data_IF_071722041031
#
_entry.id   IF_071722041031
#
_cell.length_a   1.000
_cell.length_b   1.000
_cell.length_c   1.000
_cell.angle_alpha   90.00
_cell.angle_beta   90.00
_cell.angle_gamma   90.00
#
_symmetry.space_group_name_H-M   'P 1'
#
loop_
_entity.id
_entity.type
_entity.pdbx_description
1 polymer ?
#
# COMPACT_ATOMS: atom_id res chain seq x y z
N UNK A 1 -41.04 4.13 20.38
CA UNK A 1 -40.13 4.99 20.55
C UNK A 1 -38.99 4.07 21.17
N UNK A 2 -37.92 3.40 20.19
CA UNK A 2 -36.39 2.96 20.89
C UNK A 2 -35.68 4.52 20.92
N UNK A 3 -35.05 4.27 22.17
CA UNK A 3 -33.69 5.48 22.84
C UNK A 3 -32.53 5.17 21.60
N UNK A 4 -32.46 6.34 20.79
CA UNK A 4 -31.27 5.84 19.70
C UNK A 4 -30.15 6.22 20.65
N UNK A 5 -29.95 5.52 21.18
CA UNK A 5 -28.19 5.44 21.66
C UNK A 5 -27.21 5.17 20.70
N UNK A 6 -26.56 6.93 20.79
CA UNK A 6 -25.65 7.38 19.88
C UNK A 6 -24.66 6.00 20.11
N UNK A 7 -23.87 5.49 18.76
CA UNK A 7 -23.05 4.21 18.77
C UNK A 7 -21.69 4.92 18.63
N UNK A 8 -21.15 5.13 20.01
CA UNK A 8 -20.06 6.16 20.66
C UNK A 8 -19.13 5.37 19.39
N UNK A 9 -18.28 4.64 19.66
CA UNK A 9 -17.53 3.77 18.04
C UNK A 9 -17.35 4.31 16.83
N UNK A 10 -18.73 4.39 16.22
CA UNK A 10 -18.84 5.19 14.92
C UNK A 10 -18.48 6.99 15.22
N UNK A 11 -19.16 7.44 16.56
CA UNK A 11 -19.19 8.74 16.00
C UNK A 11 -17.36 8.80 16.91
N UNK A 12 -16.61 8.24 17.20
CA UNK A 12 -15.52 8.51 17.26
C UNK A 12 -14.54 8.49 15.92
N UNK A 13 -14.72 7.32 14.88
CA UNK A 13 -14.69 7.02 14.19
C UNK A 13 -14.97 7.96 12.75
N UNK A 14 -16.20 8.85 13.04
CA UNK A 14 -16.36 10.34 12.37
C UNK A 14 -15.67 10.86 12.52
N UNK A 15 -14.81 11.43 13.59
CA UNK A 15 -14.12 12.34 14.10
C UNK A 15 -13.19 12.49 13.52
N UNK A 16 -12.39 11.05 13.35
CA UNK A 16 -11.12 10.48 13.27
C UNK A 16 -10.91 11.11 10.99
N UNK A 17 -12.02 10.46 10.64
CA UNK A 17 -12.27 10.45 9.26
C UNK A 17 -12.16 11.77 9.20
N UNK A 18 -13.00 12.60 9.75
CA UNK A 18 -13.17 14.25 9.57
C UNK A 18 -12.20 14.96 9.61
N UNK A 19 -11.16 14.56 10.56
CA UNK A 19 -9.62 15.37 11.11
C UNK A 19 -8.79 14.82 9.37
N UNK A 20 -9.09 13.74 8.89
CA UNK A 20 -8.19 13.04 7.84
C UNK A 20 -8.59 14.03 6.59
N UNK A 21 -10.55 14.21 6.57
CA UNK A 21 -10.48 14.96 5.34
C UNK A 21 -9.99 16.16 5.23
N UNK A 22 -9.90 16.69 6.53
CA UNK A 22 -9.73 18.45 6.72
C UNK A 22 -8.00 18.53 6.12
N UNK A 23 -7.44 17.51 6.66
CA UNK A 23 -5.70 17.47 6.17
C UNK A 23 -5.18 17.22 4.84
N UNK A 24 -6.14 15.94 4.53
CA UNK A 24 -5.95 15.41 2.48
C UNK A 24 -6.90 16.60 1.85
N UNK A 25 -7.77 17.30 2.35
CA UNK A 25 -8.07 18.44 1.22
C UNK A 25 -7.04 19.51 1.26
N UNK A 26 -6.59 20.24 2.74
CA UNK A 26 -5.93 21.27 2.53
C UNK A 26 -4.27 20.57 1.64
N UNK A 27 -3.89 19.36 2.07
CA UNK A 27 -2.13 19.18 1.50
C UNK A 27 -2.46 19.25 0.17
N UNK A 28 -4.25 18.55 -0.66
CA UNK A 28 -4.07 18.43 -2.22
C UNK A 28 -4.42 19.96 -2.63
N UNK A 29 -5.26 20.92 -1.68
CA UNK A 29 -4.96 22.44 -2.11
C UNK A 29 -3.69 23.42 -2.33
N UNK A 30 -2.83 22.85 -1.02
CA UNK A 30 -1.49 23.48 -1.42
C UNK A 30 -0.65 23.04 -2.52
N UNK A 31 -0.73 21.72 -2.47
CA UNK A 31 -0.17 20.80 -3.60
C UNK A 31 -0.24 21.46 -5.19
N UNK A 32 -2.08 21.65 -5.12
CA UNK A 32 -2.62 22.14 -6.30
C UNK A 32 -1.74 23.49 -6.41
N UNK A 33 -2.33 24.36 -5.60
CA UNK A 33 -1.70 25.53 -5.47
C UNK A 33 -0.27 26.22 -6.10
N UNK A 34 0.75 25.12 -5.40
CA UNK A 34 2.23 25.48 -5.83
C UNK A 34 2.52 24.95 -6.94
N UNK A 35 1.93 23.85 -7.25
CA UNK A 35 1.72 23.33 -8.93
C UNK A 35 1.34 24.60 -9.85
N UNK A 36 0.57 24.98 -9.34
CA UNK A 36 0.02 25.76 -10.75
C UNK A 36 0.93 27.18 -10.76
N UNK A 37 1.43 27.73 -9.52
CA UNK A 37 2.67 28.48 -9.23
C UNK A 37 4.21 28.23 -10.30
N UNK A 38 4.43 26.73 -9.86
CA UNK A 38 5.68 25.98 -10.40
C UNK A 38 5.29 26.07 -12.49
N UNK A 39 3.99 26.03 -12.87
CA UNK A 39 4.00 26.01 -13.51
C UNK A 39 4.14 27.39 -14.75
N UNK A 40 3.81 28.46 -13.94
CA UNK A 40 3.48 30.22 -14.73
C UNK A 40 5.06 30.21 -14.29
N UNK A 41 6.16 30.49 -13.28
CA UNK A 41 7.30 30.25 -13.16
C UNK A 41 8.57 29.57 -13.62
N UNK A 42 8.16 28.30 -13.96
CA UNK A 42 9.19 27.54 -14.34
C UNK A 42 10.05 27.15 -13.47
N UNK A 43 9.17 27.06 -12.08
CA UNK A 43 10.04 26.63 -10.83
C UNK A 43 9.86 24.98 -11.26
N UNK A 44 10.47 24.66 -9.82
CA UNK A 44 10.57 23.04 -9.76
C UNK A 44 9.46 22.20 -10.24
N UNK A 45 9.61 20.98 -10.54
CA UNK A 45 8.71 20.04 -10.68
C UNK A 45 6.99 20.16 -10.69
N UNK A 46 6.40 20.80 -11.58
CA UNK A 46 5.46 21.09 -11.22
C UNK A 46 4.17 19.67 -11.69
N UNK A 47 4.81 19.15 -12.74
CA UNK A 47 3.82 17.82 -12.65
C UNK A 47 3.52 16.81 -11.45
N UNK A 48 4.85 16.55 -10.99
CA UNK A 48 4.82 15.70 -9.66
C UNK A 48 3.94 16.04 -8.60
N UNK A 49 4.04 17.73 -8.60
CA UNK A 49 2.90 18.42 -7.58
C UNK A 49 1.50 18.33 -8.03
N UNK A 50 0.92 18.24 -9.05
CA UNK A 50 -0.20 18.26 -9.37
C UNK A 50 -1.10 16.52 -8.96
N UNK A 51 -0.04 15.71 -9.79
CA UNK A 51 0.08 14.54 -9.27
C UNK A 51 -0.89 14.48 -8.41
N UNK A 52 0.66 14.77 -7.17
CA UNK A 52 0.33 14.66 -5.59
C UNK A 52 -1.43 15.16 -5.20
N UNK A 53 -1.51 16.33 -5.87
CA UNK A 53 -2.58 16.75 -5.41
C UNK A 53 -3.50 16.19 -5.41
N UNK A 54 -3.75 15.17 -7.13
CA UNK A 54 -5.09 14.50 -6.91
C UNK A 54 -5.16 13.10 -6.58
N UNK A 55 -4.03 12.46 -6.17
CA UNK A 55 -3.57 11.36 -4.85
C UNK A 55 -4.54 11.93 -3.61
N UNK A 56 -4.15 13.02 -3.00
CA UNK A 56 -4.95 13.57 -1.96
C UNK A 56 -5.80 13.92 -2.00
N UNK A 57 -6.42 14.16 -3.04
CA UNK A 57 -7.77 14.61 -3.56
C UNK A 57 -8.65 12.96 -3.32
N UNK A 58 -8.19 12.46 -4.22
CA UNK A 58 -8.41 10.85 -4.34
C UNK A 58 -8.87 9.76 -3.26
N UNK A 59 -7.78 10.58 -2.10
CA UNK A 59 -8.10 9.91 -0.86
C UNK A 59 -8.96 10.37 0.04
N UNK A 60 -9.05 11.08 0.28
CA UNK A 60 -9.82 12.56 0.76
C UNK A 60 -11.47 11.89 -0.03
N UNK A 61 -12.04 11.68 -0.86
CA UNK A 61 -12.71 11.18 -1.79
C UNK A 61 -13.07 10.03 -1.03
N UNK A 62 -12.32 9.46 -1.01
CA UNK A 62 -13.18 8.04 -0.78
C UNK A 62 -13.18 7.95 0.62
N UNK A 63 -12.21 8.37 1.36
CA UNK A 63 -13.05 8.75 2.99
C UNK A 63 -13.75 9.58 3.19
N UNK A 64 -14.05 10.15 2.63
CA UNK A 64 -15.77 11.23 2.93
C UNK A 64 -16.88 10.08 2.49
N UNK A 65 -16.76 9.15 1.45
CA UNK A 65 -17.54 8.14 0.87
C UNK A 65 -18.01 7.47 2.73
N UNK A 66 -16.85 6.45 2.89
CA UNK A 66 -16.58 5.97 3.89
C UNK A 66 -17.42 6.70 5.54
N UNK A 67 -16.69 8.22 5.73
CA UNK A 67 -17.53 8.81 6.66
C UNK A 67 -18.92 9.00 6.45
N UNK A 68 -19.63 9.04 5.12
CA UNK A 68 -20.91 8.92 4.46
C UNK A 68 -21.73 7.70 5.82
N UNK A 69 -20.96 6.44 5.02
CA UNK A 69 -21.53 5.63 6.00
C UNK A 69 -21.97 5.22 7.21
N UNK A 70 -20.23 5.66 7.96
CA UNK A 70 -20.41 5.50 9.84
C UNK A 70 -21.38 7.06 9.83
N UNK A 71 -21.57 7.86 9.72
CA UNK A 71 -22.44 8.79 10.07
C UNK A 71 -23.94 8.61 10.23
N UNK A 72 -24.18 7.54 9.16
CA UNK A 72 -25.47 6.54 8.87
C UNK A 72 -25.85 5.53 10.55
N UNK A 73 -24.36 5.28 10.46
CA UNK A 73 -24.85 4.20 12.05
C UNK A 73 -24.92 5.62 12.94
N UNK A 74 -24.08 6.76 13.31
CA UNK A 74 -24.03 7.51 14.37
C UNK A 74 -25.67 7.99 14.46
N UNK A 75 -25.67 8.09 13.22
CA UNK A 75 -27.94 8.61 13.36
C UNK A 75 -28.28 7.76 13.38
N UNK A 76 -28.18 5.88 13.78
CA UNK A 76 -29.32 5.15 13.97
C UNK A 76 -29.78 4.76 12.51
N UNK A 77 -29.40 4.85 11.65
CA UNK A 77 -30.36 4.76 10.46
C UNK A 77 -29.70 2.75 9.85
N UNK A 78 -31.03 2.13 9.43
CA UNK A 78 -31.32 1.07 9.30
C UNK A 78 -30.41 0.92 7.65
N UNK A 79 -30.21 1.87 6.95
CA UNK A 79 -29.28 1.39 5.96
C UNK A 79 -27.78 0.67 6.33
N UNK A 80 -27.36 1.53 7.64
CA UNK A 80 -26.04 1.43 7.90
C UNK A 80 -25.90 -0.43 8.03
N UNK A 81 -26.88 -1.13 8.66
CA UNK A 81 -26.52 -1.80 9.40
C UNK A 81 -26.59 -3.07 8.16
N UNK A 82 -27.59 -2.75 6.85
CA UNK A 82 -27.51 -3.45 5.86
C UNK A 82 -25.91 -4.68 5.35
N UNK A 83 -26.36 -5.75 5.09
CA UNK A 83 -25.31 -6.42 4.14
C UNK A 83 -24.59 -6.16 3.20
N UNK A 84 -23.28 -6.09 3.36
CA UNK A 84 -22.80 -5.22 2.09
C UNK A 84 -22.16 -6.56 0.98
N UNK A 85 -22.26 -6.45 -0.11
CA UNK A 85 -21.84 -7.55 -1.00
C UNK A 85 -20.76 -6.41 -2.28
N UNK A 86 -19.76 -7.06 -2.68
CA UNK A 86 -18.84 -6.16 -2.97
C UNK A 86 -19.46 -6.21 -4.46
N UNK A 87 -19.92 -4.98 -5.14
CA UNK A 87 -20.64 -5.19 -6.85
C UNK A 87 -19.35 -5.51 -7.67
N UNK A 88 -19.52 -6.62 -8.03
CA UNK A 88 -18.62 -7.31 -9.24
C UNK A 88 -19.02 -8.07 -10.06
N UNK A 89 -19.33 -7.79 -11.37
CA UNK A 89 -19.35 -8.07 -12.68
C UNK A 89 -18.13 -9.24 -13.76
N UNK A 90 -18.26 -10.44 -14.14
CA UNK A 90 -17.77 -10.83 -14.92
C UNK A 90 -16.98 -10.14 -16.07
N UNK A 91 -17.58 -9.10 -16.70
CA UNK A 91 -16.86 -8.33 -17.67
C UNK A 91 -15.88 -7.47 -17.12
N UNK A 92 -15.73 -7.12 -16.13
CA UNK A 92 -14.43 -6.38 -15.43
C UNK A 92 -12.89 -7.18 -15.59
N UNK A 93 -13.21 -8.41 -15.70
CA UNK A 93 -11.99 -8.90 -15.98
C UNK A 93 -11.39 -8.85 -17.41
N UNK A 94 -12.09 -8.10 -18.15
CA UNK A 94 -11.73 -7.55 -19.53
C UNK A 94 -11.27 -6.30 -19.27
N UNK A 95 -12.56 -5.54 -19.09
CA UNK A 95 -12.71 -3.92 -18.98
C UNK A 95 -10.93 -3.37 -18.02
N UNK A 96 -10.99 -3.99 -17.17
CA UNK A 96 -10.71 -3.05 -16.23
C UNK A 96 -8.39 -3.17 -16.65
N UNK A 97 -8.22 -4.68 -16.90
CA UNK A 97 -6.86 -4.18 -17.47
C UNK A 97 -7.27 -3.80 -18.56
N UNK A 98 -7.71 -3.35 -20.12
CA UNK A 98 -7.93 -3.02 -21.21
C UNK A 98 -7.86 -1.35 -20.67
N UNK A 99 -8.48 -1.03 -19.75
CA UNK A 99 -8.47 0.67 -19.49
C UNK A 99 -6.95 0.87 -18.72
N UNK A 100 -6.41 0.11 -18.17
CA UNK A 100 -5.27 0.21 -17.27
C UNK A 100 -4.03 0.05 -18.47
N UNK A 101 -4.31 -1.18 -19.20
CA UNK A 101 -3.03 -0.51 -20.26
C UNK A 101 -3.02 0.63 -21.05
N UNK A 102 -4.11 0.69 -21.70
CA UNK A 102 -4.77 2.04 -22.08
C UNK A 102 -4.38 3.23 -21.33
N UNK A 103 -4.45 3.80 -20.25
CA UNK A 103 -3.95 4.64 -19.98
C UNK A 103 -2.25 4.70 -19.32
N UNK A 104 -1.68 3.65 -19.05
CA UNK A 104 -0.26 3.32 -19.27
C UNK A 104 0.10 3.94 -20.44
N UNK A 105 -0.24 3.43 -21.82
CA UNK A 105 0.48 3.51 -23.29
C UNK A 105 0.39 4.85 -23.37
N UNK A 106 -1.14 5.22 -23.20
CA UNK A 106 -1.52 6.71 -23.46
C UNK A 106 -0.66 7.97 -22.18
N UNK A 107 -0.18 7.70 -21.01
CA UNK A 107 0.66 8.54 -19.92
C UNK A 107 1.58 8.20 -20.35
N UNK A 108 2.57 7.39 -20.65
CA UNK A 108 3.39 6.74 -21.51
C UNK A 108 4.19 7.72 -22.88
N UNK A 109 2.90 7.41 -23.82
CA UNK A 109 3.31 8.55 -24.83
C UNK A 109 3.26 10.23 -24.32
N UNK A 110 2.36 10.72 -23.61
CA UNK A 110 2.11 12.01 -22.67
C UNK A 110 3.78 12.44 -22.48
N UNK A 111 4.59 11.78 -21.63
CA UNK A 111 5.97 11.98 -21.26
C UNK A 111 6.73 11.70 -21.92
N UNK A 112 6.37 11.35 -23.34
CA UNK A 112 7.84 10.93 -24.07
C UNK A 112 8.08 12.17 -25.01
N UNK A 113 6.50 12.76 -25.45
CA UNK A 113 6.14 13.85 -26.28
C UNK A 113 7.00 15.36 -25.20
N UNK A 114 7.29 15.38 -23.56
CA UNK A 114 8.37 15.62 -23.08
C UNK A 114 7.47 17.39 -23.19
N UNK A 115 6.32 17.87 -22.93
CA UNK A 115 5.40 18.73 -22.93
C UNK A 115 4.44 18.73 -21.53
N UNK A 116 5.33 19.53 -20.76
CA UNK A 116 5.03 19.97 -19.48
C UNK A 116 3.52 19.94 -19.28
N UNK A 117 3.16 21.19 -20.38
CA UNK A 117 1.31 21.36 -19.91
C UNK A 117 0.22 20.14 -20.03
N UNK A 118 0.93 19.22 -21.14
CA UNK A 118 0.31 17.88 -21.38
C UNK A 118 0.14 17.32 -20.21
N UNK A 119 1.52 16.55 -19.45
CA UNK A 119 1.86 15.78 -18.51
C UNK A 119 1.12 16.64 -17.23
N UNK A 120 0.86 17.87 -17.21
CA UNK A 120 -0.12 18.58 -15.91
C UNK A 120 -1.00 18.32 -16.10
N UNK A 121 -1.67 18.08 -17.09
CA UNK A 121 -3.18 17.89 -17.40
C UNK A 121 -3.69 16.78 -17.53
N UNK A 122 -2.72 15.28 -17.66
CA UNK A 122 -3.21 13.86 -18.40
C UNK A 122 -2.77 13.21 -16.83
N UNK A 123 -1.63 13.36 -16.41
CA UNK A 123 -1.07 12.49 -15.81
C UNK A 123 -1.66 12.15 -14.89
N UNK A 124 -1.98 13.28 -13.93
CA UNK A 124 -3.10 13.50 -12.83
C UNK A 124 -3.97 12.36 -12.96
N UNK A 125 -4.81 12.19 -13.80
CA UNK A 125 -6.01 11.28 -14.40
C UNK A 125 -5.68 10.47 -14.40
N UNK A 126 -4.86 9.75 -15.27
CA UNK A 126 -4.10 8.74 -15.74
C UNK A 126 -3.38 8.19 -14.53
N UNK A 127 -3.17 8.53 -13.88
CA UNK A 127 -2.61 7.93 -12.36
C UNK A 127 -3.83 7.27 -11.44
N UNK A 128 -4.78 8.26 -11.57
CA UNK A 128 -6.20 7.50 -10.86
C UNK A 128 -6.57 6.41 -11.65
N UNK A 129 -7.07 6.35 -13.10
CA UNK A 129 -7.25 5.78 -14.02
C UNK A 129 -5.65 4.20 -14.13
N UNK A 130 -4.89 4.75 -14.04
CA UNK A 130 -4.32 3.29 -13.36
C UNK A 130 -4.36 2.65 -12.44
N UNK A 131 -4.19 3.18 -11.18
CA UNK A 131 -3.42 3.11 -9.79
C UNK A 131 -5.45 2.06 -9.22
N UNK A 132 -6.77 3.00 -9.36
CA UNK A 132 -7.72 2.25 -9.08
C UNK A 132 -8.27 1.32 -9.17
N UNK A 133 -8.43 1.06 -10.65
CA UNK A 133 -9.12 -0.22 -11.33
C UNK A 133 -8.84 -0.99 -11.11
N UNK A 134 -7.44 -1.65 -11.26
CA UNK A 134 -6.86 -2.48 -10.52
C UNK A 134 -6.85 -2.97 -9.25
N UNK A 135 -7.19 -2.18 -8.00
CA UNK A 135 -7.30 -2.54 -6.90
C UNK A 135 -9.13 -2.89 -7.28
N UNK A 136 -9.91 -2.17 -7.71
CA UNK A 136 -11.46 -3.02 -7.50
C UNK A 136 -11.18 -4.20 -8.22
N UNK A 137 -10.48 -4.49 -9.25
CA UNK A 137 -10.58 -5.95 -9.98
C UNK A 137 -10.45 -6.78 -9.19
N UNK A 138 -8.95 -6.50 -8.43
CA UNK A 138 -8.67 -7.32 -7.13
C UNK A 138 -9.42 -7.72 -5.65
N UNK A 139 -10.07 -6.58 -5.25
CA UNK A 139 -11.09 -6.90 -4.29
C UNK A 139 -12.46 -7.41 -4.97
N UNK A 140 -12.87 -7.29 -6.13
CA UNK A 140 -13.81 -8.08 -7.02
C UNK A 140 -13.39 -9.50 -6.83
N UNK A 141 -12.27 -10.44 -7.07
CA UNK A 141 -11.82 -11.30 -7.50
C UNK A 141 -11.68 -11.81 -5.85
N UNK A 142 -11.25 -11.24 -5.17
CA UNK A 142 -10.86 -11.44 -3.97
C UNK A 142 -12.20 -12.07 -2.87
N UNK A 143 -12.90 -10.91 -2.91
CA UNK A 143 -14.44 -10.73 -2.05
C UNK A 143 -15.50 -11.54 -2.94
N UNK A 144 -15.61 -12.10 -4.14
CA UNK A 144 -16.67 -12.41 -4.81
C UNK A 144 -17.24 -13.49 -4.42
N UNK A 145 -18.84 -13.01 -4.33
CA UNK A 145 -20.05 -13.25 -3.59
C UNK A 145 -19.53 -13.24 -1.87
N UNK A 146 -19.13 -13.23 -1.17
CA UNK A 146 -18.70 -13.18 0.09
C UNK A 146 -19.39 -12.16 0.86
N UNK A 147 -20.43 -12.10 1.93
CA UNK A 147 -20.69 -11.50 2.71
C UNK A 147 -19.81 -10.17 3.81
N UNK A 148 -19.42 -8.86 3.63
CA UNK A 148 -18.63 -8.24 4.04
C UNK A 148 -18.75 -7.99 5.55
N UNK A 149 -20.55 -8.32 6.14
CA UNK A 149 -20.92 -7.92 7.05
C UNK A 149 -21.85 -6.46 6.95
N UNK A 150 -22.17 -5.70 7.84
CA UNK A 150 -22.71 -4.15 7.44
C UNK A 150 -21.69 -3.25 6.88
N UNK A 151 -22.40 -2.74 5.88
CA UNK A 151 -21.71 -1.24 5.21
C UNK A 151 -21.09 -0.60 5.75
N UNK A 152 -21.45 0.23 7.42
CA UNK A 152 -20.83 0.97 7.99
C UNK A 152 -19.77 0.22 8.45
N UNK A 153 -19.61 -0.87 8.49
CA UNK A 153 -18.37 -1.54 9.28
C UNK A 153 -17.34 -1.75 7.67
N UNK A 154 -17.64 -2.07 6.84
CA UNK A 154 -17.00 -2.37 5.33
C UNK A 154 -16.20 -1.08 5.27
N UNK A 155 -17.01 -0.31 5.31
CA UNK A 155 -16.41 1.71 5.10
C UNK A 155 -15.71 1.77 6.12
N UNK A 156 -16.12 1.66 7.46
CA UNK A 156 -15.07 1.91 8.45
C UNK A 156 -13.42 1.00 8.60
N UNK A 157 -13.42 -0.01 8.03
CA UNK A 157 -12.37 -1.27 7.68
C UNK A 157 -11.34 -0.38 6.24
N UNK A 158 -12.15 0.06 5.37
CA UNK A 158 -12.08 1.22 4.45
C UNK A 158 -11.12 2.04 4.46
N UNK A 159 -12.06 3.26 5.57
CA UNK A 159 -11.39 4.61 5.86
C UNK A 159 -10.06 4.36 6.67
N UNK A 160 -10.27 3.61 8.07
CA UNK A 160 -9.34 3.66 8.52
C UNK A 160 -7.92 2.78 7.96
N UNK A 161 -8.30 1.77 6.94
CA UNK A 161 -6.60 1.26 6.16
C UNK A 161 -6.16 2.56 5.53
N UNK A 162 -6.92 3.66 4.87
CA UNK A 162 -6.74 4.77 4.24
C UNK A 162 -6.27 6.04 4.87
N UNK A 163 -6.48 5.68 6.40
CA UNK A 163 -6.31 7.03 7.07
C UNK A 163 -4.82 6.89 8.15
N UNK A 164 -5.64 6.06 9.34
CA UNK A 164 -4.79 5.63 10.51
C UNK A 164 -4.02 4.70 10.42
N UNK A 165 -4.20 3.92 9.25
CA UNK A 165 -3.07 2.25 8.78
C UNK A 165 -1.88 2.94 8.40
N UNK A 166 -1.80 4.10 7.62
CA UNK A 166 -0.74 4.47 6.53
C UNK A 166 0.32 5.65 7.56
N UNK A 167 -0.94 6.00 8.78
CA UNK A 167 -0.07 7.15 9.73
C UNK A 167 0.58 6.49 10.60
N UNK A 168 0.13 5.48 11.10
CA UNK A 168 0.68 4.43 12.48
C UNK A 168 1.99 3.83 11.31
N UNK A 169 2.07 3.47 10.22
CA UNK A 169 3.10 3.02 9.51
C UNK A 169 4.29 3.62 9.65
N UNK A 170 3.85 4.91 8.84
CA UNK A 170 4.65 5.84 8.46
C UNK A 170 5.71 6.11 9.89
N UNK A 171 4.63 6.57 11.04
CA UNK A 171 5.19 6.67 12.18
C UNK A 171 6.12 5.95 12.97
N UNK A 172 5.91 4.29 12.52
CA UNK A 172 6.50 3.59 13.04
C UNK A 172 7.91 3.20 12.38
N UNK A 173 8.04 3.09 10.93
CA UNK A 173 9.08 3.28 9.99
C UNK A 173 9.65 4.44 10.06
N UNK A 174 9.59 5.27 10.40
CA UNK A 174 10.76 6.48 10.94
C UNK A 174 11.31 6.58 12.29
N UNK A 175 10.35 6.23 13.41
CA UNK A 175 11.13 5.70 14.47
C UNK A 175 12.26 4.69 14.50
N UNK A 176 11.25 3.48 13.77
CA UNK A 176 12.61 2.77 13.37
C UNK A 176 14.06 2.52 12.69
N UNK A 177 13.43 3.54 11.61
CA UNK A 177 14.73 4.31 10.78
C UNK A 177 16.34 5.33 11.72
N UNK A 178 15.13 5.77 12.48
CA UNK A 178 15.49 6.96 13.43
C UNK A 178 16.47 6.01 14.59
N UNK A 179 16.19 4.86 15.41
CA UNK A 179 16.46 4.22 16.01
C UNK A 179 17.97 3.49 15.15
N UNK A 180 18.04 3.11 13.94
CA UNK A 180 18.95 2.13 13.17
C UNK A 180 19.94 3.29 13.41
N UNK A 181 19.78 4.46 12.24
CA UNK A 181 21.08 5.47 11.83
C UNK A 181 21.41 5.97 13.73
N UNK A 182 20.93 5.71 14.31
CA UNK A 182 21.59 6.71 16.09
C UNK A 182 22.36 5.45 16.25
N UNK A 183 22.16 4.29 16.30
CA UNK A 183 22.63 3.26 16.24
C UNK A 183 23.83 2.54 15.63
N UNK A 184 23.49 2.97 14.28
CA UNK A 184 24.56 3.27 13.54
C UNK A 184 25.87 4.50 13.83
N UNK A 185 25.39 5.28 13.95
CA UNK A 185 26.13 6.76 13.98
C UNK A 185 26.93 6.09 15.65
N UNK A 186 26.40 5.99 16.42
CA UNK A 186 27.06 5.21 17.65
C UNK A 186 28.13 4.03 17.36
N UNK A 187 27.85 3.28 16.78
CA UNK A 187 28.71 2.34 16.15
C UNK A 187 29.75 2.41 15.65
N UNK A 188 29.65 3.31 14.79
CA UNK A 188 30.97 3.97 13.87
C UNK A 188 31.22 5.21 14.86
N UNK A 189 31.14 5.43 15.79
CA UNK A 189 32.51 6.67 16.48
C UNK A 189 32.84 6.02 17.02
N UNK A 190 32.42 4.68 17.95
CA UNK A 190 33.25 4.33 18.69
C UNK A 190 34.25 3.51 17.92
N UNK A 191 33.74 2.27 16.87
CA UNK A 191 34.49 1.71 15.98
C UNK A 191 35.19 2.20 14.81
N UNK A 192 34.87 3.04 14.52
CA UNK A 192 35.73 3.92 13.27
C UNK A 192 35.82 5.70 13.19
N UNK A 193 36.24 5.97 14.34
CA UNK A 193 36.46 7.48 14.30
C UNK A 193 37.04 8.18 13.23
N UNK A 194 37.82 7.57 12.08
CA UNK A 194 38.65 8.06 11.03
C UNK A 194 37.19 8.15 10.04
N UNK A 195 36.50 7.57 9.98
CA UNK A 195 34.99 7.92 9.52
C UNK A 195 34.55 8.93 9.55
N UNK A 196 34.09 8.95 11.06
CA UNK A 196 33.41 10.36 11.82
C UNK A 196 34.27 11.63 11.17
N UNK A 197 35.51 11.31 10.82
CA UNK A 197 36.15 13.06 10.45
C UNK A 197 35.57 12.63 9.11
N UNK A 198 35.81 11.94 8.26
CA UNK A 198 35.63 11.80 6.86
C UNK A 198 34.13 12.53 6.51
N UNK A 199 32.80 12.03 7.04
CA UNK A 199 31.56 12.62 7.27
C UNK A 199 31.71 13.92 7.38
N UNK A 200 32.30 14.27 8.64
CA UNK A 200 32.56 15.51 8.78
C UNK A 200 33.01 16.69 7.57
N UNK A 201 34.18 16.40 7.30
CA UNK A 201 34.45 16.90 5.65
C UNK A 201 33.34 16.91 4.91
N UNK A 202 32.88 15.67 4.66
CA UNK A 202 31.85 15.51 3.83
C UNK A 202 30.51 16.87 3.90
N UNK A 203 30.48 16.96 4.92
CA UNK A 203 28.95 17.58 5.46
C UNK A 203 29.77 19.32 5.34
N UNK A 204 30.68 19.75 5.59
CA UNK A 204 31.45 20.20 5.50
C UNK A 204 31.70 21.02 3.94
N UNK A 205 31.74 20.04 2.97
CA UNK A 205 31.79 20.32 1.47
C UNK A 205 30.25 20.82 1.09
N UNK A 206 29.13 20.06 1.38
CA UNK A 206 27.84 19.83 0.88
C UNK A 206 27.58 21.15 1.03
N UNK A 207 27.94 21.74 2.35
CA UNK A 207 27.76 23.40 2.93
C UNK A 207 28.43 24.68 1.74
N UNK A 208 29.07 24.06 1.03
CA UNK A 208 29.22 25.06 -0.20
C UNK A 208 28.09 25.52 -1.61
N UNK A 209 27.02 24.55 -1.51
CA UNK A 209 25.86 24.40 -3.01
C UNK A 209 26.60 23.52 -3.97
N UNK A 210 27.70 22.77 -3.51
CA UNK A 210 27.84 21.31 -4.14
C UNK A 210 26.60 21.28 -5.22
N UNK A 211 26.95 20.35 -6.54
CA UNK A 211 25.81 20.27 -7.59
C UNK A 211 25.74 18.68 -7.06
N UNK A 212 24.49 18.19 -7.40
CA UNK A 212 23.92 16.84 -7.24
C UNK A 212 24.39 15.86 -7.07
N UNK A 213 25.81 15.62 -8.68
CA UNK A 213 26.23 14.66 -9.35
C UNK A 213 27.82 14.69 -8.48
N UNK A 214 28.22 15.96 -8.36
CA UNK A 214 29.41 15.99 -7.04
C UNK A 214 28.65 15.48 -5.92
N UNK A 215 27.94 15.72 -5.33
CA UNK A 215 27.25 14.57 -3.96
C UNK A 215 27.31 13.27 -4.05
N UNK A 216 26.79 13.32 -5.12
CA UNK A 216 26.65 11.81 -5.06
C UNK A 216 27.84 10.52 -5.59
N UNK A 217 29.13 11.25 -6.14
CA UNK A 217 30.17 10.70 -6.49
C UNK A 217 30.84 11.06 -5.03
N UNK A 218 30.37 12.16 -4.16
CA UNK A 218 30.90 11.97 -2.65
C UNK A 218 30.95 10.59 -1.83
N UNK A 219 29.23 10.47 -1.77
CA UNK A 219 28.71 9.59 -1.60
C UNK A 219 28.69 7.88 -1.85
N UNK A 220 29.17 7.77 -3.59
CA UNK A 220 29.15 6.90 -3.76
C UNK A 220 30.05 5.43 -3.25
N UNK A 221 30.67 5.53 -2.90
CA UNK A 221 31.71 4.45 -1.47
C UNK A 221 31.06 4.43 -0.44
N UNK A 222 30.13 5.08 0.19
CA UNK A 222 29.41 4.99 1.10
C UNK A 222 28.63 4.19 0.85
N UNK A 223 27.36 4.29 -0.28
CA UNK A 223 26.20 3.65 -0.65
C UNK A 223 26.68 2.98 -1.17
N UNK A 224 27.58 2.26 -1.67
CA UNK A 224 28.13 1.06 -2.57
C UNK A 224 28.75 0.26 -1.54
N UNK A 225 28.90 0.47 -0.76
CA UNK A 225 29.19 -0.33 0.48
C UNK A 225 28.38 -1.24 0.79
N UNK A 226 28.92 -2.90 0.74
CA UNK A 226 27.95 -4.00 1.02
C UNK A 226 27.75 -4.37 2.29
N UNK A 227 27.72 -3.40 3.58
CA UNK A 227 26.96 -3.53 4.92
C UNK A 227 26.21 -2.64 4.70
N UNK A 228 26.59 -1.63 4.16
CA UNK A 228 25.38 -0.10 4.22
C UNK A 228 23.93 -0.83 2.90
N UNK A 229 24.42 -1.30 2.03
CA UNK A 229 23.34 -1.91 0.78
C UNK A 229 22.71 -3.51 2.19
N UNK A 230 23.37 -4.06 2.74
CA UNK A 230 22.71 -5.25 3.32
C UNK A 230 22.08 -4.73 4.68
N UNK A 231 22.32 -3.64 5.23
CA UNK A 231 21.81 -2.78 6.64
C UNK A 231 20.05 -2.23 5.76
N UNK A 232 20.72 -1.95 4.63
CA UNK A 232 19.25 -1.06 4.04
C UNK A 232 18.06 -1.98 3.27
N UNK A 233 18.88 -3.14 3.06
CA UNK A 233 18.17 -4.07 2.74
C UNK A 233 17.28 -4.91 3.74
N UNK A 234 18.32 -5.46 4.54
CA UNK A 234 17.48 -5.39 5.90
C UNK A 234 15.85 -4.66 6.85
N UNK A 235 16.70 -3.33 6.57
CA UNK A 235 15.56 -2.36 7.07
C UNK A 235 14.04 -2.73 5.85
N UNK A 236 14.63 -2.39 4.42
CA UNK A 236 13.33 -2.09 3.83
C UNK A 236 12.51 -4.03 3.58
N UNK A 237 13.35 -4.87 3.22
CA UNK A 237 12.95 -6.15 2.99
C UNK A 237 12.56 -7.00 4.40
N UNK A 238 12.63 -6.57 5.59
CA UNK A 238 12.50 -7.29 6.59
C UNK A 238 11.53 -6.57 8.04
N UNK A 239 12.39 -5.12 7.81
CA UNK A 239 11.73 -4.35 9.43
C UNK A 239 10.52 -4.10 9.17
N UNK A 240 10.61 -3.29 7.87
CA UNK A 240 9.22 -2.66 6.55
C UNK A 240 8.31 -3.73 6.89
N UNK A 241 8.39 -4.39 6.31
CA UNK A 241 7.03 -5.61 5.91
C UNK A 241 6.78 -6.13 7.24
N UNK A 242 7.52 -6.48 8.53
CA UNK A 242 7.01 -7.10 9.32
C UNK A 242 6.05 -6.17 10.44
N UNK A 243 6.66 -4.63 10.43
CA UNK A 243 5.57 -3.23 10.79
C UNK A 243 4.52 -3.28 10.20
N UNK A 244 4.07 -3.37 8.48
CA UNK A 244 3.43 -3.17 7.72
C UNK A 244 2.15 -4.19 7.77
N UNK A 245 2.80 -5.32 7.97
CA UNK A 245 1.72 -6.64 7.90
C UNK A 245 0.93 -7.12 9.58
N UNK A 246 2.06 -6.23 10.03
CA UNK A 246 1.15 -6.64 11.33
C UNK A 246 -0.28 -5.15 11.41
N UNK A 247 0.14 -4.48 11.04
CA UNK A 247 -0.75 -2.68 10.85
C UNK A 247 -1.49 -2.83 9.86
N UNK A 248 -1.26 -3.72 8.78
CA UNK A 248 -1.75 -3.16 7.57
C UNK A 248 -3.82 -3.30 7.66
N UNK A 249 -3.91 -4.76 8.56
CA UNK A 249 -5.15 -5.23 8.57
C UNK A 249 -5.53 -5.31 10.74
N UNK A 250 -4.76 -3.83 10.72
CA UNK A 250 -5.79 -2.56 11.88
C UNK A 250 -7.14 -3.31 12.28
N UNK A 251 -7.62 -2.35 11.21
CA UNK A 251 -9.61 -2.55 11.13
C UNK A 251 -10.17 -4.06 11.75
N UNK A 252 -9.47 -4.86 11.07
CA UNK A 252 -9.99 -6.34 11.08
C UNK A 252 -9.57 -6.92 12.61
N UNK A 253 -8.31 -6.35 12.88
CA UNK A 253 -7.94 -6.59 14.55
C UNK A 253 -9.03 -6.08 15.59
N UNK A 254 -9.77 -4.43 15.09
CA UNK A 254 -10.62 -4.20 16.34
C UNK A 254 -12.17 -4.66 16.03
N UNK A 255 -12.44 -5.45 14.91
CA UNK A 255 -13.90 -5.93 14.49
C UNK A 255 -13.22 -7.80 14.84
N UNK A 256 -12.32 -8.73 14.74
CA UNK A 256 -12.24 -9.77 14.92
C UNK A 256 -12.94 -10.56 15.64
N UNK A 257 -13.95 -10.08 16.76
CA UNK A 257 -15.01 -10.58 17.82
C UNK A 257 -16.03 -10.59 16.60
N UNK A 258 -16.29 -10.05 15.31
CA UNK A 258 -17.74 -9.30 14.47
C UNK A 258 -17.33 -10.27 13.66
N UNK A 259 -16.65 -11.10 12.94
CA UNK A 259 -16.22 -11.49 11.73
C UNK A 259 -16.78 -12.58 11.80
N UNK A 260 -17.38 -13.27 10.91
CA UNK A 260 -18.23 -14.60 11.32
C UNK A 260 -17.28 -15.67 10.84
N UNK A 261 -16.45 -15.88 9.79
CA UNK A 261 -15.64 -16.66 9.37
C UNK A 261 -14.21 -16.09 8.66
N UNK A 262 -13.78 -17.33 8.80
CA UNK A 262 -11.90 -17.07 8.27
C UNK A 262 -12.34 -16.55 6.77
N UNK A 263 -13.14 -16.74 5.87
CA UNK A 263 -13.77 -16.21 4.51
C UNK A 263 -13.84 -14.61 4.77
N UNK A 264 -14.68 -14.17 5.30
CA UNK A 264 -14.88 -13.18 5.70
C UNK A 264 -13.59 -12.00 6.65
N UNK A 265 -12.96 -12.88 7.14
CA UNK A 265 -11.82 -12.44 7.63
C UNK A 265 -10.84 -12.11 6.77
N UNK A 266 -10.67 -13.15 5.88
CA UNK A 266 -9.69 -12.80 4.55
C UNK A 266 -10.06 -11.62 3.39
N UNK A 267 -11.59 -11.21 3.39
CA UNK A 267 -12.09 -10.31 2.49
C UNK A 267 -11.54 -8.93 3.41
N UNK A 268 -11.62 -9.52 4.58
CA UNK A 268 -11.99 -8.00 4.86
C UNK A 268 -10.18 -7.68 5.34
N UNK A 269 -9.50 -8.39 5.30
CA UNK A 269 -8.14 -8.04 5.43
C UNK A 269 -8.00 -7.81 4.06
N UNK A 270 -8.15 -8.52 2.69
CA UNK A 270 -8.06 -7.83 1.13
C UNK A 270 -8.41 -6.60 1.24
N UNK A 271 -9.55 -5.99 1.92
CA UNK A 271 -10.31 -4.72 1.91
C UNK A 271 -8.95 -3.54 2.56
N UNK A 272 -8.30 -3.93 3.51
CA UNK A 272 -7.43 -3.26 4.84
C UNK A 272 -6.28 -3.30 3.62
N UNK A 273 -5.51 -3.85 2.91
CA UNK A 273 -4.57 -3.82 2.21
C UNK A 273 -5.29 -3.17 0.62
N UNK A 274 -5.95 -3.35 0.43
CA UNK A 274 -6.48 -2.25 -1.03
C UNK A 274 -6.34 -1.06 -0.54
N UNK A 275 -7.35 -0.42 0.79
CA UNK A 275 -7.00 0.95 1.19
C UNK A 275 -5.60 1.65 1.57
N UNK A 276 -4.63 0.57 2.06
CA UNK A 276 -3.27 1.04 2.36
C UNK A 276 -2.52 1.44 0.64
N UNK A 277 -2.68 0.03 -0.10
CA UNK A 277 -2.21 0.08 -1.25
C UNK A 277 -2.86 1.08 -2.31
N UNK A 278 -4.04 1.92 -2.17
CA UNK A 278 -4.50 2.88 -2.55
C UNK A 278 -3.45 4.26 -2.20
N UNK A 279 -3.23 4.60 -1.10
CA UNK A 279 -2.93 5.56 -0.13
C UNK A 279 -1.32 5.65 -0.74
N UNK A 280 -0.71 4.09 -0.73
CA UNK A 280 0.80 4.11 -0.85
C UNK A 280 1.35 4.49 -2.81
N UNK A 281 0.53 3.26 -3.66
CA UNK A 281 0.42 3.34 -4.74
C UNK A 281 0.13 4.61 -5.02
N UNK A 282 -0.69 5.58 -4.96
CA UNK A 282 -1.03 6.63 -5.29
C UNK A 282 0.04 8.14 -5.16
N UNK A 283 0.64 7.98 -3.81
CA UNK A 283 1.25 9.00 -3.75
C UNK A 283 3.05 8.63 -4.37
N UNK A 284 3.52 7.36 -4.35
CA UNK A 284 4.55 6.53 -4.96
C UNK A 284 4.49 6.66 -6.49
N UNK A 285 3.34 7.10 -7.01
CA UNK A 285 3.29 7.40 -8.45
C UNK A 285 3.44 8.80 -8.81
N UNK A 286 3.13 9.72 -7.76
CA UNK A 286 3.85 11.40 -8.13
C UNK A 286 5.27 11.41 -8.84
N UNK A 287 5.09 11.08 -10.06
CA UNK A 287 6.42 11.43 -10.89
C UNK A 287 5.85 12.13 -12.15
N UNK A 288 6.28 13.11 -12.48
CA UNK A 288 6.19 13.76 -13.85
C UNK A 288 7.61 13.31 -14.91
N UNK A 289 8.29 12.41 -14.65
CA UNK A 289 9.63 11.86 -15.49
C UNK A 289 8.93 11.08 -16.67
N UNK A 290 9.80 10.65 -17.43
CA UNK A 290 9.56 9.55 -18.51
C UNK A 290 9.76 7.90 -17.82
N UNK A 291 10.08 8.29 -16.40
CA UNK A 291 9.73 7.00 -15.77
C UNK A 291 8.28 6.32 -15.46
N UNK A 292 7.17 7.43 -14.98
CA UNK A 292 6.01 7.57 -14.88
C UNK A 292 5.42 5.88 -15.50
N UNK A 293 5.36 5.78 -16.40
CA UNK A 293 4.52 4.37 -16.92
C UNK A 293 5.45 3.48 -16.55
N UNK A 294 6.77 3.59 -15.92
CA UNK A 294 7.25 2.22 -15.37
C UNK A 294 6.98 1.79 -13.93
N UNK A 295 6.56 3.26 -13.60
CA UNK A 295 6.52 3.40 -11.46
C UNK A 295 4.82 2.77 -11.97
N UNK A 296 4.38 3.49 -12.41
CA UNK A 296 2.55 2.96 -12.37
C UNK A 296 2.10 1.65 -12.52
N UNK A 297 3.02 0.30 -13.79
CA UNK A 297 3.36 -0.41 -13.73
C UNK A 297 3.45 -1.32 -12.61
N UNK A 298 4.51 -0.92 -12.27
CA UNK A 298 5.48 -1.73 -10.80
C UNK A 298 4.25 -1.82 -9.57
N UNK A 299 3.52 -0.43 -9.75
CA UNK A 299 2.40 -0.01 -8.50
C UNK A 299 1.49 -1.06 -8.78
N UNK A 300 1.11 -1.57 -9.91
CA UNK A 300 -0.33 -2.76 -10.13
C UNK A 300 0.46 -3.93 -9.26
N UNK A 301 1.36 -4.36 -9.51
CA UNK A 301 2.20 -5.50 -8.70
C UNK A 301 2.41 -5.43 -7.27
N UNK A 302 2.87 -4.19 -6.69
CA UNK A 302 2.97 -3.92 -5.53
C UNK A 302 0.88 -3.93 -5.01
N UNK A 303 0.17 -3.42 -5.46
CA UNK A 303 -0.98 -3.45 -5.11
C UNK A 303 -1.43 -5.16 -4.52
N UNK A 304 -1.75 -5.44 -5.82
CA UNK A 304 -1.94 -7.27 -5.17
C UNK A 304 -1.12 -7.71 -4.14
N UNK A 305 0.55 -7.46 -4.09
CA UNK A 305 1.10 -7.68 -2.94
C UNK A 305 0.42 -7.37 -1.33
N UNK A 306 -0.02 -6.63 -1.47
CA UNK A 306 -0.39 -5.89 -0.40
C UNK A 306 -2.34 -6.22 0.25
N UNK A 307 -2.69 -6.18 -0.91
CA UNK A 307 -3.90 -6.72 -0.83
C UNK A 307 -3.61 -8.35 -0.21
N UNK A 308 -3.22 -9.48 -1.00
CA UNK A 308 -2.93 -10.57 -0.95
C UNK A 308 -2.12 -10.79 0.29
N UNK A 309 -1.47 -10.36 1.02
CA UNK A 309 -0.36 -10.42 2.15
C UNK A 309 -1.48 -10.23 3.50
N UNK A 310 -2.24 -9.01 3.05
CA UNK A 310 -3.09 -8.40 4.39
C UNK A 310 -4.66 -9.34 4.14
N UNK A 311 -4.76 -9.97 3.12
CA UNK A 311 -5.93 -10.79 3.25
C UNK A 311 -5.44 -11.94 3.80
N UNK A 312 -4.09 -12.58 4.03
CA UNK A 312 -3.70 -14.19 4.24
C UNK A 312 -3.81 -13.82 6.09
N UNK A 313 -3.24 -12.45 6.37
CA UNK A 313 -3.33 -12.10 7.79
C UNK A 313 -4.79 -12.22 8.11
N UNK A 314 -5.76 -11.32 7.68
CA UNK A 314 -6.92 -10.82 7.63
C UNK A 314 -7.60 -12.44 7.95
N UNK A 315 -7.00 -13.60 7.49
CA UNK A 315 -7.89 -14.88 7.21
C UNK A 315 -7.14 -15.62 8.63
N UNK A 316 -5.55 -14.92 9.05
CA UNK A 316 -5.11 -15.71 10.20
C UNK A 316 -5.67 -15.24 11.70
N UNK A 317 -6.08 -13.93 11.60
CA UNK A 317 -6.82 -13.04 12.72
C UNK A 317 -8.25 -13.61 12.55
N UNK A 318 -9.18 -14.00 11.79
CA UNK A 318 -10.25 -14.52 11.90
C UNK A 318 -10.25 -16.38 12.74
N UNK A 319 -9.44 -16.87 11.96
CA UNK A 319 -8.93 -18.51 12.06
C UNK A 319 -8.76 -18.56 13.28
N UNK A 320 -7.71 -17.49 14.34
CA UNK A 320 -7.20 -17.32 15.35
C UNK A 320 -8.64 -17.23 16.30
N UNK A 321 -9.50 -16.35 16.46
CA UNK A 321 -10.89 -16.04 16.71
C UNK A 321 -11.85 -16.33 17.31
N UNK A 322 -12.25 -17.32 15.58
CA UNK A 322 -13.23 -18.20 15.28
C UNK A 322 -12.81 -19.50 15.78
N UNK A 323 -12.12 -19.90 14.94
CA UNK A 323 -11.60 -21.67 15.37
C UNK A 323 -10.54 -21.91 16.17
N UNK A 324 -10.19 -20.66 17.20
CA UNK A 324 -9.17 -20.92 18.16
C UNK A 324 -7.19 -21.78 17.43
N UNK A 325 -7.36 -21.08 16.48
CA UNK A 325 -5.69 -21.71 15.41
C UNK A 325 -5.15 -21.06 15.19
N UNK A 326 -4.63 -20.29 16.41
CA UNK A 326 -3.62 -19.39 16.47
C UNK A 326 -2.37 -19.44 16.27
N UNK A 327 -1.55 -21.39 15.13
CA UNK A 327 -1.02 -21.24 14.71
C UNK A 327 -1.35 -20.95 13.30
N UNK A 328 -2.47 -21.02 12.27
CA UNK A 328 -2.38 -20.39 11.08
C UNK A 328 -2.61 -18.99 11.33
N UNK A 329 -2.74 -18.38 12.21
CA UNK A 329 -1.97 -16.65 12.59
C UNK A 329 -0.42 -16.64 12.11
N UNK A 330 -0.05 -17.19 13.13
CA UNK A 330 1.55 -16.71 13.12
C UNK A 330 2.31 -17.54 11.57
N UNK A 331 1.49 -18.25 11.10
CA UNK A 331 1.94 -19.21 9.75
C UNK A 331 1.14 -17.71 8.82
N UNK A 332 0.29 -17.17 8.91
CA UNK A 332 -0.03 -16.16 7.91
C UNK A 332 0.36 -15.04 8.23
N UNK A 333 0.77 -14.44 9.18
CA UNK A 333 1.79 -13.74 9.18
C UNK A 333 2.96 -13.61 8.91
N UNK A 334 3.76 -14.93 9.08
CA UNK A 334 5.02 -14.94 8.38
C UNK A 334 5.39 -14.36 7.21
N UNK A 335 4.24 -15.65 5.85
CA UNK A 335 4.60 -15.76 5.08
C UNK A 335 3.98 -14.78 4.34
N UNK A 336 3.51 -13.43 5.02
CA UNK A 336 2.80 -12.54 4.30
C UNK A 336 4.62 -11.54 4.48
N UNK A 337 5.38 -11.38 5.47
CA UNK A 337 6.37 -11.14 5.89
C UNK A 337 7.25 -11.21 4.70
N UNK A 338 7.42 -13.08 5.00
CA UNK A 338 8.68 -13.02 3.83
C UNK A 338 8.24 -12.93 2.31
N UNK A 339 6.93 -13.21 2.10
CA UNK A 339 6.55 -12.72 0.20
C UNK A 339 6.63 -11.35 0.13
N UNK A 340 6.70 -10.37 1.24
CA UNK A 340 6.35 -9.06 1.21
C UNK A 340 7.72 -8.52 1.03
N UNK A 341 8.29 -9.06 2.30
CA UNK A 341 9.74 -8.93 2.30
C UNK A 341 10.64 -9.66 0.98
N UNK A 342 10.10 -10.53 0.29
CA UNK A 342 10.95 -11.17 -1.33
C UNK A 342 10.45 -9.97 -2.26
N UNK A 343 9.09 -9.61 -2.05
CA UNK A 343 9.55 -8.21 -2.90
C UNK A 343 9.77 -7.02 -2.72
N UNK A 344 10.10 -6.62 -1.87
CA UNK A 344 10.76 -5.27 -1.39
C UNK A 344 12.28 -5.54 -1.68
N UNK A 345 13.30 -6.98 -0.86
CA UNK A 345 14.29 -7.14 -1.76
C UNK A 345 14.84 -7.10 -2.80
N UNK A 346 13.68 -7.76 -3.83
CA UNK A 346 13.76 -7.64 -5.08
C UNK A 346 13.79 -6.18 -6.11
N UNK A 347 12.97 -5.40 -5.32
CA UNK A 347 12.82 -3.97 -5.78
C UNK A 347 13.92 -3.06 -5.61
N UNK A 348 14.15 -3.48 -4.29
CA UNK A 348 15.30 -2.33 -3.76
C UNK A 348 17.15 -3.32 -4.38
N UNK A 349 16.94 -4.26 -4.66
CA UNK A 349 18.25 -4.89 -5.24
C UNK A 349 18.40 -4.20 -6.95
N UNK A 350 16.47 -4.32 -7.37
CA UNK A 350 16.55 -3.23 -9.09
C UNK A 350 17.58 -1.77 -8.61
N UNK A 351 16.84 -1.07 -7.64
CA UNK A 351 17.09 0.49 -7.22
C UNK A 351 18.73 0.29 -7.26
N UNK A 352 19.43 -0.50 -6.56
CA UNK A 352 20.50 -1.05 -6.15
C UNK A 352 21.47 -0.88 -7.57
N UNK A 353 20.58 -1.65 -7.92
CA UNK A 353 21.78 -1.94 -9.54
C UNK A 353 21.14 -0.69 -10.48
N UNK A 354 20.45 -0.06 -9.76
CA UNK A 354 20.37 1.12 -11.27
C UNK A 354 20.89 2.17 -10.42
N UNK A 355 21.40 2.40 -9.28
CA UNK A 355 22.39 3.16 -8.63
C UNK A 355 23.94 3.18 -9.01
N UNK A 356 24.25 1.53 -9.51
CA UNK A 356 25.50 1.17 -9.85
C UNK A 356 26.30 1.40 -11.13
N UNK A 357 24.70 1.62 -11.82
CA UNK A 357 24.87 2.66 -13.51
C UNK A 357 25.23 3.37 -13.19
N UNK A 358 24.73 4.48 -12.17
CA UNK A 358 24.84 5.74 -12.18
C UNK A 358 26.72 6.18 -12.30
N UNK A 359 26.58 5.50 -11.29
CA UNK A 359 28.27 5.57 -10.17
C UNK A 359 29.35 4.69 -11.10
N UNK A 360 29.12 3.80 -11.80
CA UNK A 360 29.96 3.02 -12.34
C UNK A 360 30.44 1.99 -11.80
N UNK A 361 29.93 1.54 -10.02
CA UNK A 361 30.05 0.62 -9.59
C UNK A 361 29.14 0.28 -8.77
N UNK A 362 29.13 -1.39 -8.22
CA UNK A 362 29.95 -2.15 -8.84
C UNK A 362 29.27 -3.28 -9.50
N UNK A 363 30.29 -3.86 -10.50
CA UNK A 363 29.26 -4.97 -11.54
C UNK A 363 28.77 -6.12 -11.22
N UNK A 364 28.72 -6.31 -10.01
CA UNK A 364 28.45 -7.53 -9.51
C UNK A 364 27.41 -7.45 -9.09
N UNK A 365 26.71 -6.16 -8.75
CA UNK A 365 25.04 -6.02 -8.56
C UNK A 365 24.09 -6.24 -9.85
N UNK A 366 24.75 -5.89 -11.27
CA UNK A 366 23.87 -5.71 -11.98
C UNK A 366 23.71 -7.62 -12.44
N UNK A 367 24.71 -8.18 -12.25
CA UNK A 367 24.27 -9.90 -12.54
C UNK A 367 23.24 -10.24 -12.41
N UNK A 368 22.76 -9.80 -10.96
CA UNK A 368 21.39 -10.36 -10.13
C UNK A 368 20.68 -9.52 -10.62
N UNK A 369 20.53 -8.36 -11.44
CA UNK A 369 18.96 -7.26 -11.73
C UNK A 369 17.91 -8.45 -12.70
N UNK A 370 18.67 -9.02 -13.55
CA UNK A 370 17.37 -10.34 -13.99
C UNK A 370 16.85 -11.03 -13.22
N UNK A 371 17.40 -11.53 -12.48
CA UNK A 371 16.67 -12.37 -11.38
C UNK A 371 15.67 -11.51 -10.61
N UNK A 372 15.99 -10.67 -9.80
CA UNK A 372 15.07 -9.60 -9.38
C UNK A 372 14.12 -8.81 -10.10
N UNK A 373 14.08 -8.81 -11.35
CA UNK A 373 12.80 -9.00 -12.42
C UNK A 373 12.02 -9.77 -12.60
N UNK A 374 13.17 -10.57 -12.73
CA UNK A 374 12.06 -12.10 -13.04
C UNK A 374 11.63 -12.62 -11.86
N UNK A 375 11.89 -12.52 -11.15
CA UNK A 375 11.55 -13.24 -9.49
C UNK A 375 10.26 -11.91 -8.88
N UNK A 376 10.24 -10.93 -9.55
CA UNK A 376 8.96 -10.05 -9.28
C UNK A 376 7.90 -10.26 -10.27
N UNK A 377 8.28 -10.63 -11.63
CA UNK A 377 6.95 -11.48 -12.30
C UNK A 377 6.86 -12.78 -11.66
N UNK A 378 7.51 -14.04 -11.76
CA UNK A 378 6.91 -14.88 -11.02
C UNK A 378 6.13 -14.55 -9.72
N UNK A 379 6.29 -13.35 -9.04
CA UNK A 379 5.46 -13.24 -8.19
C UNK A 379 4.64 -12.46 -8.17
N UNK A 380 4.66 -11.75 -9.03
CA UNK A 380 3.18 -10.97 -9.46
C UNK A 380 2.03 -12.18 -9.77
N UNK A 381 2.63 -12.77 -10.69
CA UNK A 381 1.29 -13.91 -11.05
C UNK A 381 1.52 -14.98 -10.18
N UNK A 382 2.29 -15.54 -8.76
CA UNK A 382 2.12 -16.50 -8.17
C UNK A 382 0.76 -15.89 -6.72
N UNK A 383 0.63 -14.44 -6.78
CA UNK A 383 0.07 -13.28 -6.15
C UNK A 383 -1.72 -13.98 -6.76
N UNK A 384 -1.64 -13.24 -7.90
CA UNK A 384 -2.90 -13.09 -8.37
C UNK A 384 -3.45 -14.39 -8.66
N UNK A 385 -2.43 -15.63 -8.84
CA UNK A 385 -2.73 -16.93 -8.66
C UNK A 385 -3.56 -17.04 -7.35
N UNK A 386 -2.48 -16.94 -6.25
CA UNK A 386 -3.05 -17.18 -4.84
C UNK A 386 -4.39 -16.21 -4.55
N UNK A 387 -4.52 -15.51 -4.85
CA UNK A 387 -5.61 -14.33 -4.32
C UNK A 387 -7.08 -15.00 -5.57
N UNK A 388 -6.79 -15.34 -6.76
CA UNK A 388 -7.92 -16.34 -7.53
C UNK A 388 -8.45 -17.72 -7.22
N UNK A 389 -7.30 -18.29 -6.58
CA UNK A 389 -7.65 -20.35 -5.52
C UNK A 389 -8.00 -19.73 -4.44
N UNK A 390 -7.48 -18.38 -3.53
CA UNK A 390 -8.44 -18.53 -2.00
C UNK A 390 -9.62 -18.30 -2.35
N UNK A 391 -10.08 -17.25 -3.24
CA UNK A 391 -11.80 -16.70 -3.25
C UNK A 391 -12.52 -18.21 -3.52
N UNK A 392 -12.11 -19.07 -4.52
CA UNK A 392 -12.81 -20.35 -5.01
C UNK A 392 -12.52 -21.37 -3.91
N UNK A 393 -11.50 -21.59 -3.29
CA UNK A 393 -11.48 -22.37 -1.87
C UNK A 393 -12.69 -21.91 -0.76
N UNK A 394 -12.34 -20.78 -0.75
CA UNK A 394 -13.15 -19.92 0.51
C UNK A 394 -14.70 -20.18 0.24
N UNK A 395 -14.70 -19.77 -1.01
CA UNK A 395 -16.33 -20.30 -1.08
C UNK A 395 -16.83 -21.16 -0.90
N UNK A 396 -16.10 -22.68 -1.30
CA UNK A 396 -16.59 -23.46 -1.34
C UNK A 396 -16.72 -23.96 0.22
N UNK A 397 -15.82 -23.54 0.84
CA UNK A 397 -16.69 -23.99 2.67
C UNK A 397 -17.54 -23.10 2.90
N UNK A 398 -18.09 -22.22 1.80
CA UNK A 398 -19.24 -21.13 2.58
C UNK A 398 -20.47 -21.95 1.73
N UNK A 399 -20.04 -22.33 1.36
CA UNK A 399 -21.52 -23.47 0.38
C UNK A 399 -21.17 -24.77 0.49
N UNK A 400 -20.95 -25.21 1.65
CA UNK A 400 -20.80 -26.61 2.03
C UNK A 400 -21.96 -26.20 3.31
N UNK A 401 -23.02 -27.17 3.00
CA UNK A 401 -23.34 -27.10 4.67
C UNK A 401 -23.48 -28.12 5.58
N UNK A 402 -23.91 -27.79 6.58
CA UNK A 402 -24.10 -28.74 8.07
C UNK A 402 -24.66 -30.18 7.50
N UNK A 403 -24.54 -30.59 6.35
CA UNK A 403 -24.82 -32.00 5.93
C UNK A 403 -24.44 -33.29 7.17
N UNK A 404 -23.62 -32.64 8.30
CA UNK A 404 -23.38 -33.52 9.09
C UNK A 404 -24.61 -33.03 10.29
N UNK A 405 -25.03 -32.67 10.49
CA UNK A 405 -26.43 -32.44 11.93
C UNK A 405 -27.28 -32.72 11.40
N UNK A 406 -28.01 -33.15 9.87
CA UNK A 406 -29.44 -33.43 9.80
C UNK A 406 -29.48 -34.82 9.97
N UNK A 407 -27.98 -35.94 9.64
CA UNK A 407 -28.18 -37.30 9.74
C UNK A 407 -28.16 -37.79 11.46
N UNK A 408 -27.91 -36.94 12.34
CA UNK A 408 -27.81 -37.62 13.68
C UNK A 408 -28.78 -37.31 14.10
N UNK A 409 -29.66 -36.21 14.06
CA UNK A 409 -30.80 -35.74 14.96
C UNK A 409 -32.03 -37.15 14.02
N UNK A 410 -31.74 -37.82 12.87
CA UNK A 410 -32.77 -38.37 11.88
C UNK A 410 -32.67 -39.96 12.19
N UNK A 411 -31.72 -40.17 13.52
CA UNK A 411 -31.58 -41.68 13.91
C UNK A 411 -31.14 -41.69 15.97
N UNK A 412 -32.37 -40.82 16.32
CA UNK A 412 -32.73 -40.48 17.53
C UNK A 412 -33.63 -40.16 17.85
#
# INVERSE_FOLDING_TARGET
>A
MQSNKTHWASLLTLIIFGFGILLLVLLAGLLALGSIFDLFTGATDPVSGIISAFAMGAVAMILMVSAWFVLQKTRGLNAADQPFRFPFAPWLWIVIPAVTVFGILFGGLVTLAELQWLSWIFLPILTLLVVLPPIWLFLGIASNGIELGPRWRFFTILGLGLSVGPFMMMVAEIVMLAVLIVAGAVYISFAHPDVVNELNAIVGMMNTNMDENAILSVLSPYLTNPAVIAIGMGYIALLVPLVEELLKPLAVWLFAKSIDSPAQGFALGVISGGAFAIFESLNASSNGTTSWAIIVTARTGTTALHMVTSGLVGWGIASAFKERRIGRLLAAYISAVLVHGLWNASTFGIAIASLGESVGRPEWIYRYAPAFLGGLVVMAVGIIAVLALSNRKLRKQLEAPHIEQESVESNA
#
